data_IF_154211382815
#
_entry.id   IF_154211382815
#
_cell.length_a   1.000
_cell.length_b   1.000
_cell.length_c   1.000
_cell.angle_alpha   90.00
_cell.angle_beta   90.00
_cell.angle_gamma   90.00
#
_symmetry.space_group_name_H-M   'P 1'
#
loop_
_entity.id
_entity.type
_entity.pdbx_description
1 polymer ?
#
# COMPACT_ATOMS: atom_id res chain seq x y z
N UNK A 1 -0.87 -16.10 -3.29
CA UNK A 1 -0.49 -14.88 -3.61
C UNK A 1 0.70 -14.41 -4.04
N UNK A 2 1.46 -14.42 -4.71
CA UNK A 2 2.61 -14.04 -5.13
C UNK A 2 2.54 -12.46 -5.69
N UNK A 3 3.95 -11.74 -5.39
CA UNK A 3 3.69 -10.83 -4.92
C UNK A 3 5.03 -10.17 -5.81
N UNK A 4 4.97 -9.68 -7.14
CA UNK A 4 6.29 -9.19 -7.81
C UNK A 4 6.04 -7.28 -7.77
N UNK A 5 7.58 -7.45 -7.63
CA UNK A 5 7.89 -5.91 -7.43
C UNK A 5 8.27 -5.71 -8.78
N UNK A 6 7.44 -4.41 -9.23
CA UNK A 6 7.60 -4.08 -10.69
C UNK A 6 8.28 -3.50 -10.90
N UNK A 7 8.66 -2.05 -9.87
CA UNK A 7 9.81 -1.08 -9.80
C UNK A 7 9.72 -0.69 -8.05
N UNK A 8 11.04 -0.34 -7.99
CA UNK A 8 11.06 -0.15 -6.70
C UNK A 8 11.97 1.28 -6.48
N UNK A 9 11.49 2.78 -6.88
CA UNK A 9 11.91 4.39 -6.84
C UNK A 9 12.24 4.48 -5.49
N UNK A 10 13.69 4.92 -5.06
CA UNK A 10 14.11 5.67 -3.84
C UNK A 10 14.06 6.86 -4.36
N UNK A 11 13.14 7.78 -3.40
CA UNK A 11 12.97 9.32 -3.50
C UNK A 11 14.36 9.97 -2.17
N UNK A 12 15.26 10.59 -2.45
CA UNK A 12 16.21 10.72 -1.02
C UNK A 12 15.77 12.57 -0.65
N UNK A 13 14.90 13.00 -1.32
CA UNK A 13 14.45 14.57 -0.90
C UNK A 13 13.53 14.45 -0.31
N UNK A 14 12.68 13.42 -0.24
CA UNK A 14 11.64 13.26 0.61
C UNK A 14 11.56 12.12 1.85
N UNK A 15 12.53 11.14 1.46
CA UNK A 15 13.22 10.03 1.92
C UNK A 15 12.04 9.43 2.04
N UNK A 16 11.47 8.46 0.80
CA UNK A 16 10.24 7.87 0.60
C UNK A 16 10.53 6.97 -0.53
N UNK A 17 10.32 5.54 -0.17
CA UNK A 17 10.47 4.76 -1.44
C UNK A 17 9.28 4.28 -2.30
N UNK A 18 9.02 4.72 -3.28
CA UNK A 18 7.64 4.29 -3.90
C UNK A 18 7.81 3.36 -4.93
N UNK A 19 7.26 2.32 -4.39
CA UNK A 19 7.14 0.51 -5.02
C UNK A 19 5.86 -0.02 -5.33
N UNK A 20 6.21 0.18 -6.43
CA UNK A 20 4.75 -0.27 -7.90
C UNK A 20 5.08 -2.04 -7.65
N UNK A 21 3.49 -2.62 -7.56
CA UNK A 21 3.41 -4.21 -6.99
C UNK A 21 2.80 -4.75 -7.73
N UNK A 22 2.74 -5.59 -8.00
CA UNK A 22 1.83 -6.74 -9.05
C UNK A 22 1.68 -7.95 -8.50
N UNK A 23 0.18 -7.67 -7.39
CA UNK A 23 0.12 -9.09 -6.67
C UNK A 23 -1.10 -10.08 -7.48
N UNK A 24 -0.36 -11.37 -7.49
CA UNK A 24 -1.34 -12.23 -8.36
C UNK A 24 -2.01 -12.84 -6.83
N UNK A 25 -3.04 -13.35 -6.65
CA UNK A 25 -3.36 -14.26 -5.65
C UNK A 25 -4.40 -15.40 -6.42
N UNK A 26 -4.73 -16.44 -6.02
CA UNK A 26 -5.73 -17.67 -6.37
C UNK A 26 -6.64 -17.50 -5.54
N UNK A 27 -7.62 -16.97 -5.25
CA UNK A 27 -9.27 -17.07 -5.35
C UNK A 27 -9.81 -15.59 -4.41
N UNK A 28 -9.96 -15.50 -3.30
CA UNK A 28 -10.53 -14.23 -2.94
C UNK A 28 -9.61 -13.06 -3.00
N UNK A 29 -10.32 -11.72 -3.37
CA UNK A 29 -9.56 -10.37 -3.28
C UNK A 29 -9.05 -9.83 -1.79
N UNK A 30 -7.46 -10.33 -1.64
CA UNK A 30 -6.85 -9.80 -0.42
C UNK A 30 -7.33 -8.67 0.29
N UNK A 31 -7.59 -8.66 0.68
CA UNK A 31 -7.87 -7.20 2.27
C UNK A 31 -6.38 -6.07 2.05
N UNK A 32 -6.53 -5.08 1.90
CA UNK A 32 -5.68 -4.10 2.47
C UNK A 32 -4.91 -4.33 3.28
N UNK A 33 -5.64 -4.90 4.46
CA UNK A 33 -4.32 -5.06 5.22
C UNK A 33 -3.21 -6.18 5.59
N UNK A 34 -3.72 -6.98 4.41
CA UNK A 34 -2.91 -8.75 4.45
C UNK A 34 -2.07 -7.82 3.58
N UNK A 35 -2.10 -6.85 2.29
CA UNK A 35 -1.41 -6.29 1.29
C UNK A 35 -0.23 -5.71 2.33
N UNK A 36 -0.60 -4.60 3.29
CA UNK A 36 0.82 -3.93 3.94
C UNK A 36 1.20 -5.14 5.11
N UNK A 37 0.56 -5.62 5.64
CA UNK A 37 1.51 -7.37 6.24
C UNK A 37 2.59 -7.64 5.39
N UNK A 38 2.17 -7.97 3.93
CA UNK A 38 3.09 -8.46 3.66
C UNK A 38 3.87 -7.38 2.87
N UNK A 39 3.64 -6.23 2.10
CA UNK A 39 4.37 -5.25 2.35
C UNK A 39 5.52 -5.21 3.47
N UNK A 40 4.89 -4.84 4.11
CA UNK A 40 6.03 -4.41 5.81
C UNK A 40 6.71 -5.72 5.95
N UNK A 41 6.59 -6.67 5.99
CA UNK A 41 7.45 -7.77 5.93
C UNK A 41 8.50 -8.43 4.75
N UNK A 42 8.15 -7.66 3.72
CA UNK A 42 9.01 -7.78 2.52
C UNK A 42 10.10 -6.70 2.53
N UNK A 43 9.90 -5.96 3.54
CA UNK A 43 10.79 -4.23 3.09
C UNK A 43 10.97 -3.71 4.60
N UNK A 44 11.10 -4.88 5.34
CA UNK A 44 11.17 -5.02 7.11
C UNK A 44 11.02 -3.95 7.55
N UNK A 45 9.88 -3.00 7.32
CA UNK A 45 9.69 -2.04 7.71
C UNK A 45 8.52 -2.13 8.86
N UNK A 46 7.86 -1.01 9.27
CA UNK A 46 6.62 -1.13 10.69
C UNK A 46 5.81 -1.21 9.30
N UNK A 47 4.48 -1.55 9.60
CA UNK A 47 3.13 -1.05 8.90
C UNK A 47 2.78 0.51 9.34
N UNK A 48 3.35 0.98 9.91
CA UNK A 48 3.16 2.18 10.59
C UNK A 48 3.55 3.21 9.47
N UNK A 49 4.84 2.69 8.34
CA UNK A 49 5.48 3.42 7.54
C UNK A 49 5.14 3.29 6.29
N UNK A 50 4.32 1.95 5.62
CA UNK A 50 3.96 1.93 4.73
C UNK A 50 2.33 2.25 4.70
N UNK A 51 2.76 3.09 3.28
CA UNK A 51 1.25 3.81 3.27
C UNK A 51 1.08 3.02 1.44
N UNK A 52 -0.28 2.00 1.88
CA UNK A 52 -0.73 1.65 -0.14
C UNK A 52 -1.67 2.95 -0.73
N UNK A 53 -1.14 3.90 -1.50
CA UNK A 53 -1.41 4.75 -2.36
C UNK A 53 -2.68 4.52 -3.09
N UNK A 54 -2.54 3.36 -4.31
CA UNK A 54 -3.60 3.26 -4.89
C UNK A 54 -3.63 1.37 -5.26
N UNK A 55 -4.61 0.89 -5.31
CA UNK A 55 -4.74 -0.43 -5.89
C UNK A 55 -6.08 -0.16 -6.79
N UNK A 56 -5.29 -0.89 -7.73
CA UNK A 56 -6.30 -1.23 -9.07
C UNK A 56 -6.26 -2.98 -9.58
N UNK A 57 -7.45 -3.59 -8.87
CA UNK A 57 -7.90 -5.06 -8.99
C UNK A 57 -8.16 -5.04 -10.53
N UNK A 58 -7.52 -5.79 -11.15
CA UNK A 58 -8.52 -5.85 -12.77
C UNK A 58 -9.54 -6.72 -12.57
N UNK A 59 -10.79 -6.62 -12.92
CA UNK A 59 -12.27 -7.46 -13.10
C UNK A 59 -12.10 -8.29 -13.88
N UNK A 60 -12.28 -9.29 -13.15
CA UNK A 60 -12.21 -11.27 -13.77
C UNK A 60 -11.09 -11.68 -14.41
N UNK A 61 -9.67 -10.81 -13.51
CA UNK A 61 -8.40 -11.40 -13.27
C UNK A 61 -8.01 -11.14 -11.71
N UNK A 62 -7.59 -12.66 -11.12
CA UNK A 62 -7.15 -12.34 -9.90
C UNK A 62 -5.68 -12.19 -9.69
N UNK A 63 -5.74 -10.70 -10.30
CA UNK A 63 -4.44 -10.01 -10.60
C UNK A 63 -4.95 -8.71 -10.10
N UNK A 64 -3.37 -8.00 -8.87
CA UNK A 64 -3.97 -6.64 -8.63
C UNK A 64 -2.67 -6.04 -9.03
N UNK A 65 -3.12 -4.33 -9.18
CA UNK A 65 -1.69 -3.96 -9.47
C UNK A 65 -1.77 -2.78 -8.18
N UNK A 66 -0.92 -2.09 -7.49
CA UNK A 66 -0.76 -1.12 -6.78
C UNK A 66 0.47 -0.74 -6.72
N UNK A 67 0.43 0.92 -5.85
CA UNK A 67 1.65 1.40 -5.49
C UNK A 67 1.48 1.76 -4.12
N UNK A 68 2.79 1.14 -3.21
CA UNK A 68 3.06 2.12 -2.55
C UNK A 68 4.27 3.13 -1.69
N UNK A 69 4.13 3.39 -0.81
CA UNK A 69 4.80 4.50 -0.34
C UNK A 69 5.71 4.33 0.73
N UNK A 70 6.98 4.02 1.10
CA UNK A 70 7.78 3.45 2.33
C UNK A 70 8.38 4.00 2.90
N UNK A 71 8.07 4.82 4.17
CA UNK A 71 8.90 6.33 4.41
C UNK A 71 9.59 5.47 5.23
N UNK A 72 10.77 6.11 5.76
CA UNK A 72 11.80 6.07 6.81
C UNK A 72 11.25 6.19 7.93
N UNK A 73 10.37 7.19 8.40
CA UNK A 73 9.91 7.90 9.65
C UNK A 73 8.34 7.94 9.48
N UNK A 74 7.50 8.18 10.95
CA UNK A 74 6.40 8.45 10.78
C UNK A 74 6.36 9.67 10.87
N UNK A 75 7.45 10.49 10.89
CA UNK A 75 7.28 12.23 11.23
C UNK A 75 6.73 12.58 9.90
N UNK A 76 7.85 12.23 8.79
CA UNK A 76 7.64 12.45 7.67
C UNK A 76 6.37 12.04 6.62
N UNK A 77 6.06 10.71 7.28
CA UNK A 77 4.71 10.27 6.72
C UNK A 77 3.25 11.54 7.22
N UNK A 78 3.56 12.14 8.88
CA UNK A 78 2.56 12.72 9.38
C UNK A 78 2.85 14.41 8.61
N UNK A 79 3.20 14.72 8.42
CA UNK A 79 4.25 15.94 7.85
C UNK A 79 3.84 15.70 6.11
N UNK A 80 4.03 15.06 5.42
CA UNK A 80 4.10 15.36 4.17
C UNK A 80 2.65 14.73 3.66
N UNK A 81 2.02 14.20 3.76
CA UNK A 81 0.62 13.63 3.66
C UNK A 81 -0.81 14.42 4.12
N UNK A 82 -1.26 14.20 2.77
CA UNK A 82 -2.39 15.26 3.22
C UNK A 82 -3.24 14.38 4.41
N UNK A 83 -4.33 14.86 5.18
CA UNK A 83 -5.13 14.24 6.25
C UNK A 83 -5.94 13.05 5.06
N UNK A 84 -6.39 13.02 3.87
CA UNK A 84 -6.59 12.42 3.45
C UNK A 84 -6.12 10.81 2.87
N UNK A 85 -4.81 11.26 2.54
CA UNK A 85 -3.84 9.60 2.64
C UNK A 85 -3.79 8.77 4.09
N UNK A 86 -3.60 9.71 5.11
CA UNK A 86 -4.20 9.15 6.61
C UNK A 86 -5.25 8.31 7.04
N UNK A 87 -6.41 8.94 6.07
CA UNK A 87 -8.02 8.34 6.27
C UNK A 87 -8.08 7.28 5.27
N UNK A 88 -7.20 6.93 4.44
CA UNK A 88 -7.36 5.94 3.49
C UNK A 88 -6.54 4.37 4.45
N UNK A 89 -5.73 4.95 4.86
CA UNK A 89 -4.63 3.74 6.06
C UNK A 89 -5.57 3.43 6.96
N UNK A 90 -6.30 4.00 7.53
CA UNK A 90 -7.84 3.78 8.13
C UNK A 90 -8.72 3.12 7.64
N UNK A 91 -9.41 2.01 8.08
CA UNK A 91 -10.69 1.29 7.11
C UNK A 91 -11.78 2.71 7.20
N UNK A 92 -11.79 3.27 5.74
CA UNK A 92 -13.32 3.85 5.84
C UNK A 92 -14.12 3.10 6.17
N UNK A 93 -14.75 2.86 7.62
CA UNK A 93 -16.23 2.71 7.63
C UNK A 93 -17.09 2.21 6.64
N UNK A 94 -17.43 1.39 5.96
CA UNK A 94 -18.71 0.81 5.29
C UNK A 94 -19.62 2.05 5.33
N UNK A 95 -19.52 3.20 4.53
CA UNK A 95 -20.59 3.83 4.78
C UNK A 95 -21.85 2.68 3.91
N UNK A 96 -22.22 2.21 4.76
CA UNK A 96 -23.48 1.38 4.66
C UNK A 96 -24.53 2.51 4.32
N UNK A 97 -25.36 2.02 2.82
CA UNK A 97 -26.80 2.99 2.33
C UNK A 97 -27.30 2.55 3.36
N UNK A 98 -28.22 3.90 3.65
CA UNK A 98 -29.57 3.53 4.32
C UNK A 98 -29.96 5.05 3.36
#
# INVERSE_FOLDING_TARGET
MEFEVTRDTRNELLGRREVDFTLQFDGPTPSRKQILGKISALMNVQEKQVVVDSLKTSFGMTACTGSARVYDSEERRNQIERAYLMNRGMPKPKEEGA
#
